data_IF_055335024198
#
_entry.id   IF_055335024198
#
_cell.length_a   1.000
_cell.length_b   1.000
_cell.length_c   1.000
_cell.angle_alpha   90.00
_cell.angle_beta   90.00
_cell.angle_gamma   90.00
#
_symmetry.space_group_name_H-M   'P 1'
#
loop_
_entity.id
_entity.type
_entity.pdbx_description
1 polymer ?
#
# COMPACT_ATOMS: atom_id res chain seq x y z
N UNK A 1 -23.75 8.98 34.34
CA UNK A 1 -23.73 7.74 33.22
C UNK A 1 -22.80 7.91 32.33
N UNK A 2 -21.87 8.20 31.96
CA UNK A 2 -21.42 8.30 30.69
C UNK A 2 -21.79 7.21 29.57
N UNK A 3 -22.59 7.45 29.07
CA UNK A 3 -22.80 6.56 27.80
C UNK A 3 -21.92 6.55 26.86
N UNK A 4 -20.68 5.91 26.59
CA UNK A 4 -20.02 5.63 25.15
C UNK A 4 -20.75 5.64 23.97
N UNK A 5 -20.89 6.61 23.19
CA UNK A 5 -21.67 6.81 22.11
C UNK A 5 -21.32 5.70 20.92
N UNK A 6 -22.51 4.70 20.67
CA UNK A 6 -22.46 3.40 20.05
C UNK A 6 -21.82 4.02 18.62
N UNK A 7 -20.67 3.35 18.08
CA UNK A 7 -20.82 4.02 16.35
C UNK A 7 -21.09 2.81 15.79
N UNK A 8 -21.83 2.93 14.61
CA UNK A 8 -22.02 2.70 13.90
C UNK A 8 -21.53 2.32 12.30
N UNK A 9 -21.22 1.64 11.40
CA UNK A 9 -20.73 1.23 10.00
C UNK A 9 -20.48 -0.02 9.13
N UNK A 10 -21.01 -0.27 7.95
CA UNK A 10 -20.79 -1.24 7.24
C UNK A 10 -19.93 -2.49 7.40
N UNK A 11 -17.93 -1.46 7.69
CA UNK A 11 -17.54 -2.15 7.66
C UNK A 11 -16.76 -1.41 8.39
N UNK A 12 -15.31 -2.01 9.63
CA UNK A 12 -14.87 -1.58 10.52
C UNK A 12 -13.25 -1.83 9.85
N UNK A 13 -12.10 -1.02 9.52
CA UNK A 13 -11.02 -1.50 9.81
C UNK A 13 -10.69 -0.90 11.03
N UNK A 14 -9.28 -1.60 11.39
CA UNK A 14 -8.35 -1.47 12.54
C UNK A 14 -6.95 -1.29 11.76
N UNK A 15 -6.17 0.10 11.65
CA UNK A 15 -5.17 0.65 11.23
C UNK A 15 -5.27 0.95 10.13
N UNK A 16 -4.37 2.59 10.04
CA UNK A 16 -4.53 3.43 8.96
C UNK A 16 -3.62 3.33 7.83
N UNK A 17 -2.90 2.18 7.78
CA UNK A 17 -1.84 2.26 6.53
C UNK A 17 -2.23 1.62 5.30
N UNK A 18 -1.42 1.57 4.45
CA UNK A 18 -1.48 1.20 3.20
C UNK A 18 -2.58 0.23 2.57
N UNK A 19 -1.96 -0.86 3.69
CA UNK A 19 -3.38 -1.91 3.46
C UNK A 19 -4.86 -1.08 3.93
N UNK A 20 -5.27 -0.36 5.08
CA UNK A 20 -6.34 0.19 5.63
C UNK A 20 -6.99 0.91 4.68
N UNK A 21 -6.11 1.94 4.43
CA UNK A 21 -6.38 3.06 3.27
C UNK A 21 -7.22 2.94 2.24
N UNK A 22 -5.94 1.94 1.61
CA UNK A 22 -6.50 1.24 -0.06
C UNK A 22 -7.99 0.62 0.30
N UNK A 23 -7.95 -0.26 1.36
CA UNK A 23 -9.10 -0.66 1.09
C UNK A 23 -10.47 0.45 1.36
N UNK A 24 -10.49 0.90 2.78
CA UNK A 24 -11.17 2.20 3.31
C UNK A 24 -12.09 2.94 2.16
N UNK A 25 -10.67 3.01 0.91
CA UNK A 25 -11.31 3.89 -0.43
C UNK A 25 -11.92 3.56 -1.42
N UNK A 26 -11.46 1.91 -1.56
CA UNK A 26 -12.20 0.87 -2.90
C UNK A 26 -13.67 0.56 -2.20
N UNK A 27 -14.21 0.41 -1.13
CA UNK A 27 -14.95 0.33 -0.11
C UNK A 27 -16.01 1.28 0.15
N UNK A 28 -16.10 2.62 -0.49
CA UNK A 28 -16.36 3.67 0.32
C UNK A 28 -16.96 4.05 -1.23
N UNK A 29 -17.10 3.70 -2.04
CA UNK A 29 -17.66 3.87 -2.91
C UNK A 29 -19.64 3.26 -2.59
N UNK A 30 -19.42 2.27 -1.69
CA UNK A 30 -20.67 1.87 -1.82
C UNK A 30 -20.90 1.17 0.14
N UNK A 31 -20.30 1.21 0.85
CA UNK A 31 -20.30 1.13 1.95
C UNK A 31 -19.87 2.60 3.06
N UNK A 32 -20.39 2.39 4.33
CA UNK A 32 -19.67 3.33 5.60
C UNK A 32 -18.99 2.56 6.09
N UNK A 33 -17.98 2.97 6.21
CA UNK A 33 -16.63 2.72 6.51
C UNK A 33 -16.23 3.32 7.45
N UNK A 34 -15.84 2.87 8.90
CA UNK A 34 -14.40 3.01 9.94
C UNK A 34 -13.32 3.12 9.63
N UNK A 35 -12.81 3.68 9.78
CA UNK A 35 -10.89 3.90 9.92
C UNK A 35 -10.25 3.91 11.60
N UNK A 36 -9.84 2.63 12.09
CA UNK A 36 -9.25 3.32 13.08
C UNK A 36 -8.03 3.13 13.26
N UNK A 37 -7.03 4.64 14.31
CA UNK A 37 -5.82 4.25 14.42
C UNK A 37 -5.39 4.85 15.42
N UNK A 38 -4.25 3.97 16.23
CA UNK A 38 -4.03 3.69 17.29
C UNK A 38 -3.41 5.41 17.63
N UNK A 39 -2.58 5.56 16.66
CA UNK A 39 -1.89 7.02 16.82
C UNK A 39 -2.51 8.41 15.51
N UNK A 40 -1.24 9.36 15.54
CA UNK A 40 -2.20 10.28 14.43
C UNK A 40 -2.34 9.05 13.05
N UNK A 41 -2.66 9.63 12.06
CA UNK A 41 -3.52 8.55 10.33
C UNK A 41 -2.21 8.08 9.94
N UNK A 42 -0.99 9.16 10.09
CA UNK A 42 0.20 8.82 8.92
C UNK A 42 1.32 8.44 9.90
N UNK A 43 0.64 7.50 11.21
CA UNK A 43 1.75 7.32 12.27
C UNK A 43 1.90 5.54 11.97
N UNK A 44 2.77 4.85 11.14
CA UNK A 44 2.77 3.27 11.02
C UNK A 44 4.03 3.30 9.73
N UNK A 45 4.31 1.86 9.65
CA UNK A 45 5.45 1.69 8.93
C UNK A 45 5.44 1.57 7.57
N UNK A 46 4.07 2.20 7.20
CA UNK A 46 3.62 2.24 5.93
C UNK A 46 4.57 3.62 5.33
N UNK A 47 4.62 5.04 6.27
CA UNK A 47 5.13 6.24 6.18
C UNK A 47 6.45 6.28 5.98
N UNK A 48 7.09 5.78 6.76
CA UNK A 48 8.36 5.18 7.13
C UNK A 48 9.31 4.11 5.61
N UNK A 49 8.20 3.55 4.62
CA UNK A 49 9.14 3.05 3.44
C UNK A 49 9.58 3.17 2.97
N UNK A 50 10.82 3.40 2.61
CA UNK A 50 11.96 3.95 1.90
C UNK A 50 12.25 3.36 0.46
N UNK A 51 12.15 2.16 0.24
CA UNK A 51 12.65 1.67 -0.84
C UNK A 51 11.44 1.65 -2.16
N UNK A 52 10.91 0.73 -2.27
CA UNK A 52 9.45 0.68 -2.94
C UNK A 52 8.66 -0.36 -2.57
N UNK A 53 7.95 0.02 -4.41
CA UNK A 53 6.53 -1.07 -3.96
C UNK A 53 7.33 -1.93 -5.60
N UNK A 54 7.24 -3.72 -5.64
CA UNK A 54 7.85 -4.21 -6.75
C UNK A 54 6.43 -4.82 -7.34
N UNK A 55 6.95 -4.83 -8.70
CA UNK A 55 5.53 -4.76 -9.51
C UNK A 55 6.58 -5.29 -11.12
N UNK A 56 5.75 -5.90 -11.70
CA UNK A 56 6.80 -6.41 -13.33
C UNK A 56 6.11 -5.45 -13.62
N UNK A 57 7.11 -3.93 -14.54
CA UNK A 57 6.33 -3.62 -15.29
C UNK A 57 7.39 -3.44 -16.66
N UNK A 58 8.82 -3.75 -16.25
CA UNK A 58 9.29 -3.99 -17.59
C UNK A 58 9.12 -4.78 -18.82
N UNK A 59 9.33 -4.77 -19.95
CA UNK A 59 8.96 -5.83 -20.49
C UNK A 59 10.06 -6.83 -21.14
N UNK A 60 11.63 -6.69 -20.59
CA UNK A 60 12.69 -7.78 -20.01
C UNK A 60 12.44 -8.48 -18.78
N UNK A 61 11.27 -8.38 -17.96
CA UNK A 61 10.94 -9.03 -16.80
C UNK A 61 9.73 -9.52 -17.05
N UNK A 62 9.62 -11.07 -16.09
CA UNK A 62 8.25 -11.58 -15.98
C UNK A 62 7.85 -11.61 -14.32
N UNK A 63 6.81 -12.14 -14.61
CA UNK A 63 5.88 -12.88 -12.95
C UNK A 63 6.32 -14.08 -12.81
N UNK A 64 6.73 -14.74 -13.39
CA UNK A 64 7.39 -15.77 -13.24
C UNK A 64 8.68 -15.76 -12.47
N UNK A 65 9.24 -14.75 -13.22
CA UNK A 65 11.00 -14.52 -12.52
C UNK A 65 10.58 -14.01 -11.13
N UNK A 66 9.29 -12.86 -10.93
CA UNK A 66 9.05 -12.55 -9.76
C UNK A 66 9.05 -13.92 -8.37
N UNK A 67 8.14 -14.32 -9.18
CA UNK A 67 7.53 -15.40 -8.15
C UNK A 67 8.89 -16.59 -8.10
N UNK A 68 9.92 -16.35 -8.55
CA UNK A 68 10.84 -17.53 -8.32
C UNK A 68 11.71 -17.02 -7.43
N UNK A 69 12.09 -15.29 -7.48
CA UNK A 69 12.68 -14.57 -7.05
C UNK A 69 12.24 -14.79 -5.40
N UNK A 70 11.17 -14.58 -5.51
CA UNK A 70 10.38 -14.72 -3.90
C UNK A 70 10.43 -16.22 -3.54
N UNK A 71 10.60 -17.22 -4.15
CA UNK A 71 10.57 -18.30 -3.43
C UNK A 71 11.65 -18.39 -3.20
N UNK A 72 12.60 -18.23 -3.63
CA UNK A 72 13.55 -18.54 -3.37
C UNK A 72 14.33 -17.49 -2.52
N UNK A 73 14.31 -16.61 -1.95
CA UNK A 73 14.54 -15.64 -0.94
C UNK A 73 13.56 -16.16 0.26
N UNK A 74 12.04 -16.88 0.28
CA UNK A 74 11.35 -17.36 0.48
C UNK A 74 11.79 -18.73 1.52
N UNK A 75 13.40 -19.12 1.26
CA UNK A 75 13.44 -20.37 1.80
C UNK A 75 12.81 -21.56 1.84
N UNK A 76 12.06 -21.60 0.90
CA UNK A 76 11.53 -22.91 0.89
C UNK A 76 9.87 -22.96 1.44
N UNK A 77 9.22 -22.17 2.27
CA UNK A 77 8.20 -21.99 3.16
C UNK A 77 7.78 -20.78 3.04
N UNK A 78 7.58 -20.77 2.01
CA UNK A 78 6.18 -20.13 1.01
C UNK A 78 4.95 -21.09 0.46
N UNK A 79 4.12 -20.21 0.57
CA UNK A 79 3.44 -20.98 -0.15
C UNK A 79 2.92 -20.24 -1.27
N UNK A 80 3.27 -21.15 -2.51
CA UNK A 80 3.57 -21.05 -4.10
C UNK A 80 2.25 -20.57 -4.63
N UNK A 81 1.19 -20.75 -4.40
CA UNK A 81 -0.52 -19.96 -4.87
C UNK A 81 -0.36 -18.75 -4.42
N UNK A 82 -0.07 -18.28 -2.68
CA UNK A 82 -0.46 -17.06 -2.38
C UNK A 82 0.99 -16.43 -3.05
N UNK A 83 2.22 -16.49 -3.32
CA UNK A 83 2.73 -16.02 -4.00
C UNK A 83 2.60 -15.75 -5.66
N UNK A 84 2.16 -16.43 -6.20
CA UNK A 84 1.76 -16.32 -7.25
C UNK A 84 0.65 -15.26 -7.77
N UNK A 85 -0.17 -15.35 -6.93
CA UNK A 85 -1.49 -14.34 -6.55
C UNK A 85 -1.31 -13.21 -6.38
N UNK A 86 -0.05 -12.65 -5.32
CA UNK A 86 0.12 -11.67 -5.22
C UNK A 86 1.14 -11.16 -6.22
N UNK A 87 1.73 -11.83 -7.05
CA UNK A 87 3.00 -11.37 -7.75
C UNK A 87 2.29 -10.54 -8.96
N UNK A 88 0.97 -12.23 -9.43
CA UNK A 88 0.47 -11.19 -10.63
C UNK A 88 -0.59 -10.85 -10.60
N UNK A 89 -0.73 -9.96 -9.35
CA UNK A 89 -2.08 -9.02 -9.03
C UNK A 89 -0.90 -7.25 -9.02
N UNK A 90 0.11 -7.96 -8.48
CA UNK A 90 1.48 -6.34 -8.31
C UNK A 90 1.10 -5.37 -9.50
N UNK A 91 1.20 -5.52 -10.41
CA UNK A 91 0.85 -4.30 -11.47
C UNK A 91 -0.54 -3.38 -11.51
N UNK A 92 -1.55 -4.35 -11.11
CA UNK A 92 -2.57 -3.65 -11.35
C UNK A 92 -3.07 -2.79 -10.07
N UNK A 93 -2.84 -3.43 -8.68
CA UNK A 93 -2.73 -2.69 -7.46
C UNK A 93 -2.09 -1.34 -7.94
N UNK A 94 -0.92 -1.46 -8.20
CA UNK A 94 0.12 -0.53 -8.32
C UNK A 94 -0.60 0.43 -9.47
N UNK A 95 -1.08 0.13 -10.56
CA UNK A 95 -1.82 1.14 -11.48
C UNK A 95 -2.96 1.44 -10.60
N UNK A 96 -3.77 1.10 -9.88
CA UNK A 96 -4.38 1.89 -8.77
C UNK A 96 -3.92 2.75 -8.10
N UNK A 97 -2.90 2.95 -7.59
CA UNK A 97 -2.02 3.59 -6.31
C UNK A 97 -1.64 4.93 -7.93
N UNK A 98 -1.33 4.80 -8.78
CA UNK A 98 -0.73 6.00 -9.22
C UNK A 98 -2.11 6.17 -9.93
N UNK A 99 -3.21 5.68 -9.99
CA UNK A 99 -4.63 6.25 -10.28
C UNK A 99 -5.32 7.02 -9.53
N UNK A 100 -5.12 7.37 -7.97
CA UNK A 100 -5.24 7.80 -7.05
C UNK A 100 -4.31 8.91 -6.97
N UNK A 101 -3.22 9.31 -7.32
CA UNK A 101 -2.40 10.64 -7.40
C UNK A 101 -1.03 9.69 -6.85
N UNK A 102 -0.50 8.76 -6.91
CA UNK A 102 0.93 8.46 -6.22
C UNK A 102 1.56 8.85 -7.23
N UNK A 103 2.95 9.72 -7.08
CA UNK A 103 3.90 10.14 -7.84
C UNK A 103 4.90 9.31 -8.06
N UNK A 104 5.44 7.98 -8.55
CA UNK A 104 6.99 7.04 -9.25
C UNK A 104 7.78 7.75 -9.80
N UNK A 105 8.87 8.08 -9.24
CA UNK A 105 9.79 8.69 -9.77
C UNK A 105 9.77 7.92 -11.50
N UNK A 106 9.98 8.65 -12.30
CA UNK A 106 9.75 8.17 -13.70
C UNK A 106 11.67 8.58 -14.53
N UNK A 107 11.49 8.03 -15.52
CA UNK A 107 13.26 8.35 -16.43
C UNK A 107 12.71 8.59 -18.34
N UNK A 108 13.24 9.20 -19.09
CA UNK A 108 13.56 9.23 -19.92
C UNK A 108 14.13 8.13 -20.98
N UNK A 109 14.03 7.08 -21.50
CA UNK A 109 14.61 6.28 -22.07
C UNK A 109 15.84 6.73 -23.14
N UNK A 110 16.76 6.41 -23.94
CA UNK A 110 17.24 6.58 -25.01
C UNK A 110 16.62 6.72 -26.09
N UNK A 111 15.38 6.07 -26.45
CA UNK A 111 14.45 6.57 -27.41
C UNK A 111 13.55 7.20 -27.50
N UNK A 112 13.68 8.22 -26.50
CA UNK A 112 13.10 9.35 -26.11
C UNK A 112 11.65 9.25 -25.74
N UNK A 113 11.13 7.62 -25.27
CA UNK A 113 9.86 7.60 -24.18
C UNK A 113 10.67 7.85 -23.00
N UNK A 114 8.79 8.08 -21.83
CA UNK A 114 8.59 8.15 -20.54
C UNK A 114 8.65 6.85 -20.13
N UNK A 115 9.14 6.28 -19.16
CA UNK A 115 8.71 5.34 -17.91
C UNK A 115 9.28 5.57 -16.65
N UNK A 116 9.03 4.50 -16.08
CA UNK A 116 8.89 4.43 -14.14
C UNK A 116 10.40 4.08 -14.37
N UNK A 117 11.02 4.84 -13.27
CA UNK A 117 12.77 4.54 -12.90
C UNK A 117 12.63 3.56 -11.64
N UNK A 118 12.85 2.15 -12.33
CA UNK A 118 13.42 1.00 -11.56
C UNK A 118 14.24 0.71 -10.79
N UNK A 119 14.11 0.41 -9.70
CA UNK A 119 15.34 -0.15 -8.61
C UNK A 119 15.28 -1.65 -8.60
N UNK A 120 16.62 -2.04 -8.12
CA UNK A 120 16.95 -3.33 -7.92
C UNK A 120 16.69 -3.98 -6.73
N UNK A 121 16.47 -4.43 -5.73
CA UNK A 121 17.28 -4.71 -4.21
C UNK A 121 17.84 -6.08 -4.02
N UNK A 122 18.34 -6.48 -2.92
CA UNK A 122 18.47 -8.03 -2.59
C UNK A 122 17.39 -8.82 -2.58
N UNK A 123 17.65 -10.25 -3.55
CA UNK A 123 16.36 -11.17 -3.83
C UNK A 123 15.91 -10.72 -5.07
N UNK A 124 16.04 -9.88 -5.72
CA UNK A 124 15.08 -9.74 -7.59
C UNK A 124 16.65 -9.94 -8.14
N UNK A 125 16.36 -10.81 -8.90
CA UNK A 125 16.75 -10.27 -10.51
C UNK A 125 16.59 -9.85 -11.50
N UNK A 126 15.75 -8.94 -11.13
CA UNK A 126 15.25 -7.57 -12.61
C UNK A 126 15.05 -6.68 -11.92
N UNK A 127 14.89 -5.34 -12.36
CA UNK A 127 14.53 -4.05 -11.58
C UNK A 127 13.22 -4.20 -11.62
N UNK A 128 12.30 -3.84 -10.77
CA UNK A 128 10.55 -4.25 -10.64
C UNK A 128 10.47 -3.62 -9.70
N UNK A 129 11.15 -2.08 -8.78
CA UNK A 129 10.89 -1.70 -7.74
C UNK A 129 10.28 -0.23 -8.19
N UNK A 130 9.67 0.33 -7.76
CA UNK A 130 8.89 1.23 -8.32
C UNK A 130 9.42 2.18 -6.88
N UNK A 131 9.56 3.50 -6.99
CA UNK A 131 10.21 4.28 -5.60
C UNK A 131 9.36 5.64 -5.98
N UNK A 132 9.78 6.83 -5.05
CA UNK A 132 9.21 8.38 -5.16
C UNK A 132 10.83 8.68 -3.93
N UNK A 133 12.08 9.24 -4.83
CA UNK A 133 13.13 8.73 -4.32
C UNK A 133 13.75 8.17 -3.24
N UNK A 134 13.77 8.66 -1.94
CA UNK A 134 13.84 7.22 -0.83
C UNK A 134 12.92 7.33 0.21
N UNK A 135 11.26 8.20 -0.51
CA UNK A 135 10.72 8.19 0.69
C UNK A 135 9.28 7.55 0.10
N UNK A 136 9.23 6.01 -0.98
CA UNK A 136 7.88 5.83 -1.17
C UNK A 136 6.75 5.94 -0.30
N UNK A 137 7.01 5.40 0.51
CA UNK A 137 6.00 5.27 2.34
C UNK A 137 5.51 6.20 2.33
N UNK A 138 5.72 7.44 2.19
CA UNK A 138 5.22 9.08 2.80
C UNK A 138 4.54 9.29 1.54
N UNK A 139 5.39 8.91 0.41
CA UNK A 139 3.59 9.47 -0.53
C UNK A 139 2.96 9.03 -1.09
N UNK A 140 2.93 7.37 -0.96
CA UNK A 140 1.70 6.26 -0.85
C UNK A 140 0.70 6.69 0.16
N UNK A 141 1.17 7.02 1.83
CA UNK A 141 0.66 7.24 2.89
C UNK A 141 -0.28 8.64 2.28
N UNK A 142 0.34 9.60 2.22
CA UNK A 142 0.08 10.80 2.14
C UNK A 142 -0.91 10.85 1.02
N UNK A 143 -0.71 10.55 -0.14
CA UNK A 143 -1.72 10.14 -1.08
C UNK A 143 -2.97 9.78 -0.73
N UNK A 144 -3.25 8.40 0.08
CA UNK A 144 -3.79 7.93 -0.01
C UNK A 144 -5.08 8.26 1.47
N UNK A 145 -4.08 8.88 2.00
CA UNK A 145 -5.07 9.86 3.00
C UNK A 145 -5.31 11.43 2.95
N UNK A 146 -4.72 11.82 1.68
CA UNK A 146 -5.58 12.79 0.98
C UNK A 146 -7.00 12.81 0.10
N UNK A 147 -6.83 11.08 -0.88
CA UNK A 147 -7.66 10.89 -1.57
C UNK A 147 -9.15 10.29 -0.45
N UNK A 148 -9.15 10.24 0.60
CA UNK A 148 -10.46 9.80 1.68
C UNK A 148 -12.26 10.74 0.95
N UNK A 149 -13.09 10.05 1.35
CA UNK A 149 -13.97 10.37 0.82
C UNK A 149 -14.83 10.51 1.97
N UNK A 150 -15.93 10.95 2.18
CA UNK A 150 -16.89 11.87 3.08
C UNK A 150 -17.91 10.73 3.44
N UNK A 151 -17.56 9.22 3.38
CA UNK A 151 -17.94 8.08 3.59
C UNK A 151 -16.98 7.41 4.61
N UNK A 152 -16.04 7.71 4.51
CA UNK A 152 -14.73 7.50 5.02
C UNK A 152 -14.87 8.36 6.59
N UNK A 153 -15.11 8.03 7.72
CA UNK A 153 -15.08 8.27 8.74
C UNK A 153 -13.42 7.79 9.04
N UNK A 154 -12.64 8.45 10.45
CA UNK A 154 -11.55 7.98 10.61
C UNK A 154 -11.45 8.22 12.05
N UNK A 155 -11.09 7.76 12.73
CA UNK A 155 -10.80 7.75 14.16
C UNK A 155 -8.96 7.84 14.75
N UNK A 156 -8.52 8.97 15.05
CA UNK A 156 -7.20 8.79 15.41
C UNK A 156 -6.84 8.70 16.76
N UNK A 157 -5.58 8.43 17.35
CA UNK A 157 -5.63 8.06 18.98
C UNK A 157 -7.02 7.24 19.41
N UNK A 158 -7.26 5.81 18.20
CA UNK A 158 -8.05 5.33 19.30
C UNK A 158 -7.62 4.17 20.51
N UNK A 159 -7.39 4.54 21.96
CA UNK A 159 -6.52 3.05 22.69
C UNK A 159 -8.36 2.57 23.20
N UNK A 160 -8.38 1.50 22.86
CA UNK A 160 -9.62 0.99 23.55
C UNK A 160 -9.54 1.01 25.33
N UNK A 161 -8.91 2.06 26.06
CA UNK A 161 -8.91 1.49 27.32
C UNK A 161 -9.34 2.96 27.52
N UNK A 162 -10.26 3.30 28.51
CA UNK A 162 -11.00 3.96 28.63
C UNK A 162 -9.92 4.71 29.71
N UNK A 163 -9.11 6.26 29.77
CA UNK A 163 -8.46 6.35 30.46
C UNK A 163 -8.29 6.50 31.90
N UNK A 164 -8.00 5.43 32.80
CA UNK A 164 -7.76 5.09 33.74
C UNK A 164 -7.49 6.55 35.11
N UNK A 165 -8.56 6.88 35.49
CA UNK A 165 -8.52 8.59 36.31
C UNK A 165 -7.52 8.34 37.37
#
# INVERSE_FOLDING_TARGET
>A
MTTTPELSCDVLIIGSGAAGLSLALRLAEKHQVIVLSKGPVSEGSTFYAQGGIAAVFDETDSIDSHVEDTLIAGAGICDRHAVEFVASNARSCVQWLIDQGVLFDTQVQPNGEESYHLTREGGHSHRRILHAADATGKEVETTLWSARRRTIRIFAYWSGVTPSI
#
